data_IF_633888315536
#
_entry.id   IF_633888315536
#
_cell.length_a   1.000
_cell.length_b   1.000
_cell.length_c   1.000
_cell.angle_alpha   90.00
_cell.angle_beta   90.00
_cell.angle_gamma   90.00
#
_symmetry.space_group_name_H-M   'P 1'
#
loop_
_entity.id
_entity.type
_entity.pdbx_description
1 polymer ?
#
# COMPACT_ATOMS: atom_id res chain seq x y z
N UNK A 1 -19.78 -8.63 74.24
CA UNK A 1 -19.22 -8.82 75.48
C UNK A 1 -20.91 -7.94 76.12
N UNK A 2 -20.84 -8.07 77.46
CA UNK A 2 -22.20 -7.73 78.01
C UNK A 2 -22.09 -6.71 78.59
N UNK A 3 -21.85 -5.49 78.47
CA UNK A 3 -21.58 -4.22 78.87
C UNK A 3 -22.71 -4.22 80.02
N UNK A 4 -23.63 -4.19 80.06
CA UNK A 4 -24.80 -3.67 81.02
C UNK A 4 -25.36 -5.01 81.46
N UNK A 5 -24.92 -5.56 82.70
CA UNK A 5 -25.82 -7.04 82.75
C UNK A 5 -27.43 -6.48 83.38
N UNK A 6 -27.69 -5.25 83.81
CA UNK A 6 -28.79 -4.82 84.49
C UNK A 6 -29.71 -4.69 83.25
N UNK A 7 -29.02 -3.68 82.65
CA UNK A 7 -30.06 -3.90 81.47
C UNK A 7 -30.50 -5.09 80.60
N UNK A 8 -29.32 -5.74 80.63
CA UNK A 8 -29.63 -6.99 79.58
C UNK A 8 -31.09 -7.82 80.39
N UNK A 9 -30.87 -8.11 81.79
CA UNK A 9 -31.63 -9.03 82.84
C UNK A 9 -33.08 -8.34 82.83
N UNK A 10 -33.33 -7.18 82.68
CA UNK A 10 -34.70 -6.54 82.93
C UNK A 10 -35.46 -6.24 81.75
N UNK A 11 -34.68 -6.03 80.64
CA UNK A 11 -35.11 -5.76 79.46
C UNK A 11 -36.22 -6.73 78.52
N UNK A 12 -35.52 -8.35 78.86
CA UNK A 12 -36.02 -9.08 77.98
C UNK A 12 -36.20 -10.49 78.69
N UNK A 13 -36.89 -11.61 78.58
CA UNK A 13 -36.33 -12.66 78.99
C UNK A 13 -35.29 -13.10 77.22
N UNK A 14 -34.18 -13.75 78.26
CA UNK A 14 -33.22 -14.40 77.37
C UNK A 14 -33.78 -15.12 75.97
N UNK A 15 -34.67 -15.57 75.90
CA UNK A 15 -35.49 -16.06 74.38
C UNK A 15 -35.45 -15.16 73.53
N UNK A 16 -36.25 -13.81 73.78
CA UNK A 16 -36.73 -12.92 72.68
C UNK A 16 -35.46 -12.31 72.29
N UNK A 17 -34.42 -11.94 73.01
CA UNK A 17 -33.36 -11.21 72.59
C UNK A 17 -32.77 -11.43 71.49
N UNK A 18 -32.22 -13.29 71.98
CA UNK A 18 -32.16 -13.69 70.44
C UNK A 18 -32.37 -13.58 69.58
N UNK A 19 -33.92 -14.06 69.41
CA UNK A 19 -34.49 -14.11 68.46
C UNK A 19 -34.51 -12.28 67.53
N UNK A 20 -34.83 -11.67 68.64
CA UNK A 20 -34.31 -9.79 67.61
C UNK A 20 -33.13 -9.81 67.51
N UNK A 21 -32.33 -10.34 67.97
CA UNK A 21 -30.67 -9.63 67.36
C UNK A 21 -30.75 -10.86 66.48
N UNK A 22 -30.99 -11.93 66.02
CA UNK A 22 -30.78 -12.93 64.65
C UNK A 22 -31.49 -12.07 63.56
N UNK A 23 -32.84 -11.69 63.88
CA UNK A 23 -33.72 -11.28 63.12
C UNK A 23 -32.87 -9.50 62.32
N UNK A 24 -32.34 -8.98 63.52
CA UNK A 24 -31.54 -7.68 63.26
C UNK A 24 -30.41 -8.40 62.40
N UNK A 25 -29.71 -9.62 62.87
CA UNK A 25 -28.20 -9.74 62.01
C UNK A 25 -29.17 -10.06 60.60
N UNK A 26 -29.73 -10.82 60.48
CA UNK A 26 -30.15 -11.43 59.01
C UNK A 26 -30.49 -9.95 58.29
N UNK A 27 -31.50 -8.88 58.98
CA UNK A 27 -31.99 -8.06 58.08
C UNK A 27 -30.43 -6.77 58.03
N UNK A 28 -29.82 -6.80 58.73
CA UNK A 28 -28.44 -6.27 58.99
C UNK A 28 -27.16 -6.66 57.36
N UNK A 29 -27.72 -8.43 57.38
CA UNK A 29 -26.84 -8.73 56.60
C UNK A 29 -27.40 -8.46 54.80
N UNK A 30 -28.56 -8.89 55.06
CA UNK A 30 -29.68 -8.47 53.24
C UNK A 30 -29.49 -6.78 53.35
N UNK A 31 -29.77 -6.07 54.32
CA UNK A 31 -29.07 -4.45 53.24
C UNK A 31 -27.81 -4.56 52.47
N UNK A 32 -26.56 -5.23 53.91
CA UNK A 32 -25.18 -5.29 53.13
C UNK A 32 -25.20 -5.93 51.50
N UNK A 33 -25.86 -6.96 51.86
CA UNK A 33 -25.49 -7.74 50.62
C UNK A 33 -26.93 -7.23 48.59
N UNK A 34 -27.41 -6.51 49.41
CA UNK A 34 -28.45 -5.64 48.71
C UNK A 34 -27.68 -3.94 47.92
N UNK A 35 -26.18 -3.62 48.59
CA UNK A 35 -25.49 -2.83 48.35
C UNK A 35 -24.24 -3.23 47.29
N UNK A 36 -23.55 -4.47 47.94
CA UNK A 36 -22.59 -5.32 47.02
C UNK A 36 -23.23 -5.42 45.46
N UNK A 37 -22.29 -4.74 44.80
CA UNK A 37 -22.09 -5.50 43.08
C UNK A 37 -22.19 -6.93 43.10
N UNK A 38 -22.86 -7.37 41.99
CA UNK A 38 -22.92 -8.73 41.55
C UNK A 38 -21.62 -9.28 41.30
N UNK A 39 -20.68 -8.60 40.98
CA UNK A 39 -19.07 -8.64 41.13
C UNK A 39 -18.18 -9.05 42.33
N UNK A 40 -18.89 -8.48 43.09
CA UNK A 40 -17.87 -8.01 44.82
C UNK A 40 -18.64 -9.45 45.51
N UNK A 41 -19.59 -9.51 45.25
CA UNK A 41 -20.07 -11.12 46.01
C UNK A 41 -19.32 -11.94 46.50
N UNK A 42 -18.54 -12.76 45.53
CA UNK A 42 -17.55 -13.49 46.00
C UNK A 42 -16.31 -13.24 46.70
N UNK A 43 -15.98 -11.59 47.20
CA UNK A 43 -15.26 -11.25 47.58
C UNK A 43 -15.94 -10.87 48.84
N UNK A 44 -16.69 -11.15 49.25
CA UNK A 44 -17.82 -10.77 50.58
C UNK A 44 -16.87 -10.77 51.98
N UNK A 45 -16.12 -11.63 51.91
CA UNK A 45 -15.25 -11.92 53.32
C UNK A 45 -14.13 -11.52 53.19
N UNK A 46 -13.57 -10.94 52.62
CA UNK A 46 -12.53 -9.80 52.59
C UNK A 46 -12.78 -8.34 52.61
N UNK A 47 -14.33 -8.15 52.79
CA UNK A 47 -14.73 -6.48 52.90
C UNK A 47 -14.60 -5.92 54.72
N UNK A 48 -14.91 -5.00 53.98
CA UNK A 48 -14.82 -4.65 55.42
C UNK A 48 -16.16 -4.70 55.98
N UNK A 49 -16.20 -5.06 57.83
CA UNK A 49 -17.65 -5.61 58.24
C UNK A 49 -17.63 -4.74 59.18
N UNK A 50 -17.05 -3.38 58.88
CA UNK A 50 -17.10 -2.22 59.95
C UNK A 50 -18.71 -1.60 60.21
N UNK A 51 -19.04 -1.39 58.80
CA UNK A 51 -20.52 -0.90 58.47
C UNK A 51 -21.71 -1.73 59.31
N UNK A 52 -21.26 -3.34 59.22
CA UNK A 52 -22.43 -4.22 59.57
C UNK A 52 -22.00 -4.10 61.25
N UNK A 53 -20.73 -4.15 61.34
CA UNK A 53 -20.61 -3.79 63.03
C UNK A 53 -20.96 -3.16 63.19
N UNK A 54 -21.35 -1.73 63.40
CA UNK A 54 -21.81 -0.67 63.45
C UNK A 54 -23.51 -0.55 63.52
N UNK A 55 -24.19 -0.98 62.61
CA UNK A 55 -25.40 -1.35 62.33
C UNK A 55 -25.89 -2.55 63.30
N UNK A 56 -25.18 -3.01 63.69
CA UNK A 56 -25.70 -4.29 65.34
C UNK A 56 -25.20 -3.55 66.54
N UNK A 57 -24.60 -2.86 66.58
CA UNK A 57 -24.19 -2.28 68.07
C UNK A 57 -24.76 -1.58 68.12
N UNK A 58 -25.51 -0.89 66.91
CA UNK A 58 -26.89 0.19 67.47
C UNK A 58 -28.01 -0.97 67.90
N UNK A 59 -28.13 -1.36 66.72
CA UNK A 59 -29.49 -2.84 67.36
C UNK A 59 -29.26 -3.33 68.34
N UNK A 60 -28.11 -3.44 69.26
CA UNK A 60 -27.86 -4.06 71.02
C UNK A 60 -27.76 -3.05 71.81
N UNK A 61 -27.17 -1.80 71.47
CA UNK A 61 -26.72 -1.03 72.82
C UNK A 61 -28.57 -1.14 73.51
N UNK A 62 -29.64 -0.71 73.74
CA UNK A 62 -30.77 -0.62 74.12
C UNK A 62 -31.01 -2.08 74.90
N UNK A 63 -30.00 -3.19 74.47
CA UNK A 63 -30.13 -4.35 75.33
C UNK A 63 -28.63 -4.66 76.40
N UNK A 64 -27.67 -3.67 76.30
CA UNK A 64 -26.01 -3.54 76.90
C UNK A 64 -25.42 -3.90 76.71
N UNK A 65 -25.47 -4.89 75.03
CA UNK A 65 -24.82 -6.10 74.67
C UNK A 65 -23.80 -5.18 73.62
N UNK A 66 -22.42 -5.42 73.47
CA UNK A 66 -21.26 -4.22 72.68
C UNK A 66 -20.91 -5.59 72.04
N UNK A 67 -21.06 -5.44 70.49
CA UNK A 67 -20.24 -6.30 69.67
C UNK A 67 -18.63 -6.18 69.21
N UNK A 68 -17.85 -7.01 69.53
CA UNK A 68 -17.04 -6.57 69.02
C UNK A 68 -16.15 -7.27 67.82
N UNK A 69 -16.63 -7.98 66.89
CA UNK A 69 -16.24 -8.45 65.79
C UNK A 69 -17.23 -8.94 65.44
N UNK A 70 -17.36 -9.00 63.87
CA UNK A 70 -17.94 -9.81 62.92
C UNK A 70 -17.26 -10.45 61.47
N UNK A 71 -17.37 -11.63 60.95
CA UNK A 71 -16.95 -11.82 60.16
C UNK A 71 -17.47 -12.92 59.48
N UNK A 72 -17.60 -12.90 57.90
CA UNK A 72 -18.70 -13.35 57.01
C UNK A 72 -17.73 -14.93 57.02
N UNK A 73 -18.04 -15.83 57.26
CA UNK A 73 -17.64 -17.32 57.37
C UNK A 73 -16.82 -17.96 55.60
N UNK A 74 -18.21 -17.81 54.89
CA UNK A 74 -18.70 -17.96 53.33
C UNK A 74 -19.66 -17.37 52.79
N UNK A 75 -19.72 -16.86 51.60
CA UNK A 75 -20.55 -16.62 50.75
C UNK A 75 -20.54 -17.36 49.53
N UNK A 76 -21.65 -18.47 49.11
CA UNK A 76 -22.39 -19.23 48.19
C UNK A 76 -23.32 -18.69 47.27
N UNK A 77 -22.67 -17.88 46.07
CA UNK A 77 -24.09 -17.70 45.07
C UNK A 77 -24.40 -18.37 44.59
N UNK A 78 -25.56 -18.57 43.87
CA UNK A 78 -26.09 -19.53 43.15
C UNK A 78 -25.55 -20.31 41.47
N UNK A 79 -25.18 -20.70 41.50
CA UNK A 79 -24.76 -21.77 40.80
C UNK A 79 -24.98 -20.96 39.07
N UNK A 80 -25.89 -20.71 39.27
CA UNK A 80 -26.74 -20.26 37.42
C UNK A 80 -26.11 -18.45 37.30
N UNK A 81 -25.79 -17.87 38.90
CA UNK A 81 -25.51 -16.94 38.45
C UNK A 81 -24.33 -16.55 38.49
N UNK A 82 -23.36 -17.52 38.64
CA UNK A 82 -21.75 -17.38 38.84
C UNK A 82 -22.11 -17.92 37.06
N UNK A 83 -22.41 -18.87 36.50
CA UNK A 83 -22.37 -19.47 35.04
C UNK A 83 -22.93 -17.68 34.15
N UNK A 84 -23.82 -17.32 34.66
CA UNK A 84 -23.81 -15.87 33.81
C UNK A 84 -23.27 -14.65 33.50
N UNK A 85 -22.79 -14.38 34.62
CA UNK A 85 -21.10 -13.67 35.17
C UNK A 85 -19.70 -14.13 34.59
N UNK A 86 -19.69 -15.51 34.13
CA UNK A 86 -18.65 -16.38 33.38
C UNK A 86 -18.91 -15.76 32.37
N UNK A 87 -19.91 -16.15 31.42
CA UNK A 87 -20.51 -16.02 30.03
C UNK A 87 -20.01 -14.68 29.59
N UNK A 88 -20.66 -13.94 30.93
CA UNK A 88 -20.93 -12.10 30.43
C UNK A 88 -18.81 -11.57 30.09
N UNK A 89 -18.43 -12.58 31.48
CA UNK A 89 -16.57 -11.99 30.96
C UNK A 89 -16.35 -12.53 30.01
N UNK A 90 -16.39 -14.02 29.61
CA UNK A 90 -16.49 -14.41 28.57
C UNK A 90 -16.81 -13.85 27.18
N UNK A 91 -17.91 -13.38 26.88
CA UNK A 91 -18.42 -12.11 26.01
C UNK A 91 -17.48 -11.21 25.58
N UNK A 92 -17.34 -10.37 26.87
CA UNK A 92 -16.39 -8.63 27.07
C UNK A 92 -15.57 -9.31 26.57
N UNK A 93 -14.66 -10.09 27.18
CA UNK A 93 -13.50 -10.73 26.78
C UNK A 93 -12.79 -11.07 25.52
N UNK A 94 -14.01 -11.58 24.88
CA UNK A 94 -14.22 -12.28 23.24
C UNK A 94 -14.13 -10.94 22.36
N UNK A 95 -15.14 -9.83 22.81
CA UNK A 95 -15.22 -8.61 22.26
C UNK A 95 -14.44 -7.70 22.12
N UNK A 96 -13.52 -7.43 23.13
CA UNK A 96 -12.09 -7.06 22.87
C UNK A 96 -10.82 -7.58 22.33
N UNK A 97 -11.04 -9.31 22.21
CA UNK A 97 -10.43 -10.08 21.04
C UNK A 97 -10.37 -9.33 19.57
N UNK A 98 -12.01 -9.28 19.28
CA UNK A 98 -12.45 -9.47 18.15
C UNK A 98 -12.20 -8.29 17.69
N UNK A 99 -12.23 -6.73 18.51
CA UNK A 99 -11.32 -5.26 18.24
C UNK A 99 -10.31 -5.27 18.02
N UNK A 100 -9.37 -6.50 18.86
CA UNK A 100 -7.95 -6.33 18.62
C UNK A 100 -7.58 -7.02 17.12
N UNK A 101 -8.29 -8.68 16.48
CA UNK A 101 -8.26 -8.63 15.69
C UNK A 101 -8.71 -7.77 14.55
N UNK A 102 -9.67 -7.19 14.59
CA UNK A 102 -10.02 -6.04 13.44
C UNK A 102 -9.09 -5.10 13.39
N UNK A 103 -8.26 -4.24 14.13
CA UNK A 103 -7.32 -4.08 14.32
C UNK A 103 -6.26 -3.60 13.65
N UNK A 104 -5.52 -5.30 13.98
CA UNK A 104 -4.41 -5.83 13.32
C UNK A 104 -4.68 -6.09 12.11
N UNK A 105 -6.05 -6.92 11.32
CA UNK A 105 -6.57 -6.51 10.19
C UNK A 105 -6.47 -5.34 9.18
N UNK A 106 -6.87 -4.60 9.66
CA UNK A 106 -7.04 -3.39 8.86
C UNK A 106 -5.50 -2.59 9.16
N UNK A 107 -4.92 -2.92 9.94
CA UNK A 107 -3.81 -2.47 9.67
C UNK A 107 -2.35 -2.96 8.70
N UNK A 108 -2.71 -4.12 8.38
CA UNK A 108 -2.16 -4.77 7.50
C UNK A 108 -2.58 -5.09 6.58
N UNK A 109 -4.15 -4.66 5.85
CA UNK A 109 -4.34 -3.83 4.76
C UNK A 109 -3.93 -2.45 4.03
N UNK A 110 -3.58 -1.90 5.29
CA UNK A 110 -3.19 -0.26 5.10
C UNK A 110 -1.85 -0.55 4.66
N UNK A 111 -0.55 -1.56 5.11
CA UNK A 111 0.24 -1.50 5.10
C UNK A 111 0.74 -2.42 4.02
N UNK A 112 -0.02 -3.10 3.69
CA UNK A 112 -0.40 -3.86 1.62
C UNK A 112 -0.50 -2.84 0.84
N UNK A 113 -1.71 -1.89 1.14
CA UNK A 113 -2.06 -0.47 0.03
C UNK A 113 -0.70 0.30 0.19
N UNK A 114 -0.23 0.58 0.79
CA UNK A 114 1.20 1.16 1.03
C UNK A 114 2.53 0.57 0.06
N UNK A 115 2.89 -0.74 0.24
CA UNK A 115 3.45 -1.35 -0.36
C UNK A 115 3.29 -1.42 -1.49
N UNK A 116 2.18 -1.84 -2.08
CA UNK A 116 1.53 -1.33 -3.42
C UNK A 116 1.93 -0.39 -3.63
N UNK A 117 1.67 0.78 -3.43
CA UNK A 117 1.50 1.94 -4.09
C UNK A 117 3.27 2.35 -4.01
N UNK A 118 3.83 1.87 -3.19
CA UNK A 118 5.64 2.17 -3.56
C UNK A 118 6.03 1.42 -4.62
N UNK A 119 5.10 0.34 -5.21
CA UNK A 119 5.83 -1.02 -5.83
C UNK A 119 5.26 -0.23 -7.25
N UNK A 120 4.22 0.44 -7.50
CA UNK A 120 4.19 1.25 -8.70
C UNK A 120 4.43 2.16 -9.02
N UNK A 121 5.06 3.06 -7.68
CA UNK A 121 6.09 5.04 -8.01
C UNK A 121 7.10 3.79 -8.70
N UNK A 122 7.70 3.04 -7.92
CA UNK A 122 9.15 2.75 -8.37
C UNK A 122 9.27 1.67 -9.61
N UNK A 123 8.03 1.31 -10.13
CA UNK A 123 7.98 0.80 -11.57
C UNK A 123 8.27 1.87 -12.60
N UNK A 124 6.76 2.48 -12.29
CA UNK A 124 6.76 4.14 -13.55
C UNK A 124 8.11 5.17 -12.98
N UNK A 125 9.05 5.06 -11.76
CA UNK A 125 10.07 5.69 -12.09
C UNK A 125 11.14 5.06 -12.60
N UNK A 126 11.68 3.45 -12.58
CA UNK A 126 12.23 2.85 -13.40
C UNK A 126 11.98 2.89 -15.09
N UNK A 127 10.82 2.92 -15.50
CA UNK A 127 10.22 2.72 -16.80
C UNK A 127 10.65 4.27 -17.70
N UNK A 128 10.63 5.54 -16.59
CA UNK A 128 10.78 6.85 -16.71
C UNK A 128 12.47 6.93 -16.86
N UNK A 129 13.41 6.52 -16.21
CA UNK A 129 14.47 6.73 -15.86
C UNK A 129 14.65 5.83 -17.46
N UNK A 130 14.68 4.49 -17.65
CA UNK A 130 15.05 4.02 -19.08
C UNK A 130 14.34 4.64 -20.42
N UNK A 131 13.54 5.17 -20.34
CA UNK A 131 12.74 6.66 -21.13
C UNK A 131 13.60 7.48 -21.52
N UNK A 132 14.16 8.07 -19.93
CA UNK A 132 15.40 9.02 -20.21
C UNK A 132 16.09 8.60 -21.04
N UNK A 133 16.60 7.18 -20.77
CA UNK A 133 18.33 7.14 -21.27
C UNK A 133 17.98 6.85 -22.74
N UNK A 134 17.12 6.55 -23.03
CA UNK A 134 16.61 6.40 -24.50
C UNK A 134 17.05 7.09 -25.38
N UNK A 135 16.43 8.35 -24.97
CA UNK A 135 16.00 9.68 -25.34
C UNK A 135 18.04 10.67 -25.65
N UNK A 136 18.53 10.11 -24.27
CA UNK A 136 19.59 10.63 -24.39
C UNK A 136 20.58 9.69 -25.42
N UNK A 137 20.40 8.62 -25.35
CA UNK A 137 21.28 7.94 -26.72
C UNK A 137 20.81 8.03 -28.38
N UNK A 138 19.62 8.28 -28.10
CA UNK A 138 19.22 8.87 -29.69
C UNK A 138 19.43 10.16 -29.44
N UNK A 139 19.67 11.12 -29.16
CA UNK A 139 20.12 12.60 -28.78
C UNK A 139 21.82 12.83 -29.25
N UNK A 140 22.55 11.68 -28.47
CA UNK A 140 23.67 11.29 -28.66
C UNK A 140 24.08 10.55 -29.86
N UNK A 141 23.38 9.87 -30.66
CA UNK A 141 23.31 9.49 -31.70
C UNK A 141 23.04 10.35 -32.89
N UNK A 142 22.06 11.35 -32.78
CA UNK A 142 22.33 12.46 -33.30
C UNK A 142 23.50 13.61 -33.68
N UNK A 143 23.79 13.77 -32.47
CA UNK A 143 24.95 14.56 -32.28
C UNK A 143 26.22 14.15 -32.93
N UNK A 144 26.44 12.85 -33.14
CA UNK A 144 27.56 12.18 -33.94
C UNK A 144 27.64 12.67 -34.67
N UNK A 145 25.79 12.19 -35.75
CA UNK A 145 25.61 12.28 -37.13
C UNK A 145 25.83 13.68 -37.28
N UNK A 146 25.67 14.83 -37.21
CA UNK A 146 25.67 15.69 -36.91
C UNK A 146 27.20 16.37 -37.57
N UNK A 147 27.75 16.14 -36.12
CA UNK A 147 29.71 15.87 -36.35
C UNK A 147 30.23 15.35 -37.67
N UNK A 148 29.66 14.20 -37.66
CA UNK A 148 30.15 13.33 -38.86
C UNK A 148 29.94 13.63 -40.23
N UNK A 149 29.03 14.90 -40.22
CA UNK A 149 28.21 15.42 -41.95
C UNK A 149 29.36 16.40 -41.92
N UNK A 150 29.20 17.64 -40.06
CA UNK A 150 30.40 18.37 -40.52
C UNK A 150 31.95 18.17 -40.98
N UNK A 151 32.11 17.32 -40.14
CA UNK A 151 33.56 16.24 -40.69
C UNK A 151 33.58 16.54 -42.55
N UNK A 152 32.68 15.54 -42.88
CA UNK A 152 32.89 14.78 -44.02
C UNK A 152 32.02 16.06 -45.25
N UNK A 153 31.49 17.46 -44.84
CA UNK A 153 31.68 18.71 -45.13
C UNK A 153 32.65 19.37 -45.57
N UNK A 154 33.72 19.54 -44.70
CA UNK A 154 35.16 20.12 -44.49
C UNK A 154 35.74 19.45 -44.96
N UNK A 155 36.21 18.01 -45.39
CA UNK A 155 36.56 16.76 -46.26
C UNK A 155 36.76 17.56 -47.78
N UNK A 156 35.16 17.07 -47.80
CA UNK A 156 34.90 17.24 -49.63
C UNK A 156 35.35 19.08 -49.73
N UNK A 157 35.09 19.84 -48.75
CA UNK A 157 35.28 21.66 -49.38
C UNK A 157 37.40 21.86 -49.65
N UNK A 158 37.47 20.82 -48.75
CA UNK A 158 39.20 20.52 -49.16
C UNK A 158 39.71 20.06 -50.19
N UNK A 159 38.55 19.04 -50.73
CA UNK A 159 39.01 18.21 -51.88
C UNK A 159 38.57 19.45 -53.07
N UNK A 160 37.72 19.97 -52.76
CA UNK A 160 37.21 20.73 -53.86
C UNK A 160 38.01 22.27 -54.24
N UNK A 161 38.36 22.05 -53.08
CA UNK A 161 39.69 23.53 -53.31
C UNK A 161 40.69 22.67 -53.96
N UNK A 162 41.36 21.57 -53.85
CA UNK A 162 42.47 21.15 -54.47
C UNK A 162 41.76 20.11 -55.99
N UNK A 163 40.57 20.64 -56.38
CA UNK A 163 40.67 20.14 -57.54
C UNK A 163 40.45 22.01 -58.54
N UNK A 164 40.32 22.73 -57.68
CA UNK A 164 39.98 23.99 -58.09
C UNK A 164 41.77 24.43 -58.12
N UNK A 165 42.46 24.63 -57.47
CA UNK A 165 43.64 24.94 -57.80
C UNK A 165 44.38 24.13 -58.57
N UNK A 166 44.02 23.00 -58.90
CA UNK A 166 44.68 21.73 -59.91
C UNK A 166 43.63 21.81 -61.27
N UNK A 167 43.24 22.30 -62.44
CA UNK A 167 42.24 21.54 -62.88
C UNK A 167 42.30 20.80 -63.89
N UNK A 168 43.93 20.80 -64.40
CA UNK A 168 44.81 20.23 -65.63
C UNK A 168 44.78 19.11 -65.02
N UNK A 169 45.24 18.49 -63.44
CA UNK A 169 46.02 17.29 -62.89
C UNK A 169 44.34 16.48 -62.68
N UNK A 170 43.28 17.20 -62.31
CA UNK A 170 41.89 16.49 -62.09
C UNK A 170 41.17 15.67 -63.53
N UNK A 171 41.68 16.57 -64.73
CA UNK A 171 41.39 16.47 -65.97
C UNK A 171 42.10 14.57 -66.59
N UNK A 172 43.42 14.67 -66.22
CA UNK A 172 44.29 13.71 -66.63
C UNK A 172 43.93 12.30 -65.70
N UNK A 173 43.86 12.70 -64.00
CA UNK A 173 42.85 11.81 -63.25
C UNK A 173 42.11 10.91 -64.03
N UNK A 174 40.65 11.73 -64.29
CA UNK A 174 39.51 11.51 -65.05
C UNK A 174 39.40 10.87 -66.57
N UNK A 175 40.59 11.09 -67.16
CA UNK A 175 41.16 10.35 -68.37
C UNK A 175 41.45 9.13 -68.09
N UNK A 176 42.37 8.95 -67.04
CA UNK A 176 43.16 7.34 -66.59
C UNK A 176 41.93 6.94 -65.33
N UNK A 177 40.96 7.04 -64.87
CA UNK A 177 39.97 6.53 -64.48
C UNK A 177 39.16 5.89 -65.65
N UNK A 178 38.75 6.70 -66.69
CA UNK A 178 37.80 6.33 -67.96
C UNK A 178 38.42 5.39 -68.55
N UNK A 179 39.92 5.19 -68.57
CA UNK A 179 40.57 4.38 -69.45
C UNK A 179 40.58 2.97 -68.87
N UNK A 180 40.84 3.19 -67.21
CA UNK A 180 40.63 1.91 -66.52
C UNK A 180 39.24 1.23 -66.32
N UNK A 181 38.17 2.15 -66.13
CA UNK A 181 37.18 1.38 -66.16
C UNK A 181 36.74 0.64 -67.86
N UNK A 182 37.60 1.91 -69.01
CA UNK A 182 37.13 1.37 -70.18
C UNK A 182 37.83 0.07 -70.63
N UNK A 183 39.17 0.19 -69.54
CA UNK A 183 39.72 -1.69 -69.60
C UNK A 183 39.32 -2.25 -68.53
N UNK A 184 38.61 -2.09 -67.29
CA UNK A 184 38.11 -3.01 -66.39
C UNK A 184 36.71 -3.66 -67.67
N UNK A 185 36.52 -2.79 -68.09
CA UNK A 185 34.66 -3.28 -68.99
C UNK A 185 34.96 -4.45 -70.23
N UNK A 186 36.50 -3.97 -70.97
CA UNK A 186 36.72 -4.49 -72.08
C UNK A 186 37.96 -5.95 -71.46
N UNK A 187 38.40 -5.65 -70.17
CA UNK A 187 38.61 -7.52 -69.73
C UNK A 187 37.53 -7.79 -69.50
N UNK A 188 36.60 -7.54 -68.91
CA UNK A 188 35.44 -8.41 -68.27
C UNK A 188 34.98 -9.02 -69.63
N UNK A 189 34.99 -8.44 -71.04
CA UNK A 189 34.46 -9.09 -72.18
C UNK A 189 34.19 -10.83 -72.87
N UNK A 190 34.88 -11.43 -71.58
CA UNK A 190 35.07 -13.15 -71.29
C UNK A 190 33.77 -13.57 -70.17
N UNK A 191 33.42 -11.96 -69.37
CA UNK A 191 32.40 -12.27 -68.43
C UNK A 191 31.32 -12.59 -69.64
N UNK A 192 30.37 -13.68 -69.63
CA UNK A 192 28.99 -14.20 -70.17
C UNK A 192 28.11 -13.13 -69.38
N UNK A 193 27.33 -12.27 -70.04
CA UNK A 193 26.59 -11.61 -69.12
C UNK A 193 25.33 -12.69 -69.21
N UNK A 194 25.12 -13.54 -68.52
CA UNK A 194 23.84 -14.25 -68.43
C UNK A 194 22.61 -13.14 -67.88
N UNK A 195 22.30 -12.53 -69.13
CA UNK A 195 20.75 -12.11 -69.50
C UNK A 195 20.13 -12.96 -69.00
N UNK A 196 20.34 -13.70 -67.48
CA UNK A 196 19.16 -14.38 -66.82
C UNK A 196 17.64 -13.71 -67.07
N UNK A 197 16.38 -14.05 -67.61
CA UNK A 197 15.12 -13.88 -67.82
C UNK A 197 14.48 -12.79 -66.88
N UNK A 198 15.21 -11.68 -65.60
CA UNK A 198 14.68 -11.43 -64.72
C UNK A 198 15.07 -9.78 -64.89
N UNK A 199 16.81 -9.79 -65.66
CA UNK A 199 17.32 -8.17 -65.43
C UNK A 199 15.99 -7.23 -66.69
N UNK A 200 15.45 -7.63 -67.81
CA UNK A 200 14.55 -6.92 -68.68
C UNK A 200 13.35 -6.77 -67.68
N UNK A 201 13.36 -6.46 -66.22
CA UNK A 201 11.79 -6.68 -65.31
C UNK A 201 12.40 -5.50 -64.80
N UNK A 202 13.85 -5.29 -64.22
CA UNK A 202 13.82 -4.00 -63.56
C UNK A 202 14.51 -2.88 -64.38
N UNK A 203 14.84 -3.34 -65.12
CA UNK A 203 15.33 -2.09 -66.29
C UNK A 203 14.23 -1.19 -66.99
N UNK A 204 13.09 -2.19 -67.00
CA UNK A 204 11.91 -1.21 -67.54
C UNK A 204 10.84 -0.81 -65.82
N UNK A 205 11.03 -1.69 -65.31
CA UNK A 205 10.43 -1.18 -63.48
C UNK A 205 11.39 0.22 -63.10
N UNK A 206 12.58 0.42 -63.62
CA UNK A 206 13.10 1.38 -63.39
C UNK A 206 12.92 2.84 -64.28
N UNK A 207 12.81 2.51 -65.81
CA UNK A 207 11.68 3.47 -66.39
C UNK A 207 10.44 4.07 -65.78
N UNK A 208 9.59 2.63 -66.03
CA UNK A 208 8.09 3.07 -65.53
C UNK A 208 8.48 3.97 -64.04
N UNK A 209 9.44 3.53 -62.95
CA UNK A 209 9.10 4.36 -61.98
C UNK A 209 9.45 6.06 -62.38
N UNK A 210 10.52 6.33 -63.78
CA UNK A 210 11.12 7.34 -63.63
C UNK A 210 9.57 8.16 -64.40
N UNK A 211 8.75 7.52 -65.33
CA UNK A 211 7.68 8.33 -65.75
C UNK A 211 6.48 8.34 -64.56
N UNK A 212 5.90 7.24 -64.11
CA UNK A 212 5.44 8.02 -62.72
C UNK A 212 5.56 9.07 -61.72
N UNK A 213 7.08 9.05 -61.74
CA UNK A 213 7.66 10.65 -60.98
C UNK A 213 7.24 11.68 -61.70
N UNK A 214 7.64 11.76 -62.90
CA UNK A 214 7.46 12.86 -64.18
C UNK A 214 5.72 12.98 -64.54
N UNK A 215 4.88 12.19 -64.61
CA UNK A 215 3.85 12.39 -64.36
C UNK A 215 2.76 12.86 -63.55
N UNK A 216 3.46 13.11 -62.08
CA UNK A 216 2.32 13.10 -60.78
C UNK A 216 2.90 14.64 -60.21
N UNK A 217 3.90 15.55 -61.03
CA UNK A 217 4.46 17.04 -61.43
C UNK A 217 3.95 17.01 -62.33
N UNK A 218 3.15 16.72 -63.59
CA UNK A 218 2.31 17.36 -64.53
C UNK A 218 0.79 17.45 -63.79
N UNK A 219 0.26 16.55 -63.09
CA UNK A 219 -1.44 16.80 -62.18
C UNK A 219 -1.31 17.46 -61.45
N UNK A 220 -0.73 17.68 -60.59
CA UNK A 220 -0.49 18.54 -59.01
C UNK A 220 -0.83 20.42 -59.71
N UNK A 221 -0.46 20.47 -60.95
CA UNK A 221 -0.33 21.77 -61.58
C UNK A 221 -2.43 22.17 -62.32
N UNK A 222 -2.88 21.14 -62.16
CA UNK A 222 -4.47 22.08 -62.43
C UNK A 222 -5.37 21.84 -60.87
N UNK A 223 -5.31 22.63 -60.36
CA UNK A 223 -6.23 22.83 -59.41
C UNK A 223 -6.70 24.43 -58.96
N UNK A 224 -7.57 25.06 -60.13
CA UNK A 224 -7.84 26.45 -59.78
C UNK A 224 -9.47 26.13 -58.52
N UNK A 225 -8.67 27.38 -57.82
CA UNK A 225 -9.57 27.60 -56.65
C UNK A 225 -10.49 28.25 -57.02
N UNK A 226 -12.25 27.16 -56.69
CA UNK A 226 -13.62 27.80 -56.60
C UNK A 226 -13.60 28.42 -55.50
N UNK A 227 -13.88 29.96 -55.41
CA UNK A 227 -14.63 30.68 -54.50
C UNK A 227 -15.86 30.21 -54.36
N UNK A 228 -15.97 30.22 -53.04
CA UNK A 228 -17.23 30.46 -52.08
C UNK A 228 -18.76 30.59 -53.20
N UNK A 229 -19.80 30.75 -51.91
CA UNK A 229 -20.15 31.30 -50.82
C UNK A 229 -20.64 30.10 -49.37
#
# INVERSE_FOLDING_TARGET
>A
TISDPYHFVYSVSASDFDQVFQAACQNAMRAMVRQISSDEVNNLPRQDTSELRETLSTASEPYGVKIVKVNIVYARPPEDFVRSQEARQLAMLQQVEQMEQQALTQRKQTDAETLGRQAVIARVDREHEELQLQIQQAEASRRVVELEAEAEELRLAKLQDRLRMYPQAAEWEWQGEQLEVARGLASNTHAVVQLGSSGANDIARAFLLRDVMQGKDAQANTYTPTPTP
#
